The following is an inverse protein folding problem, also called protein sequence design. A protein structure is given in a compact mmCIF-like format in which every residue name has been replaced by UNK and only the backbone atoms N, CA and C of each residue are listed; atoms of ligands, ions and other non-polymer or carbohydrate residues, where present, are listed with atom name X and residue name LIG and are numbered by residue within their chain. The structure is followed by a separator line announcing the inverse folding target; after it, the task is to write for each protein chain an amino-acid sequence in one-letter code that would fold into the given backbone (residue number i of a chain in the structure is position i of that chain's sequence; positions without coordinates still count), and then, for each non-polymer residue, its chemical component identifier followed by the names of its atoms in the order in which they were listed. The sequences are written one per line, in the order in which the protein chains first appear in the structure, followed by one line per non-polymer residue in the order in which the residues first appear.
data_IF_657502869717
#
_entry.id   IF_657502869717
#
_cell.length_a   1.000
_cell.length_b   1.000
_cell.length_c   1.000
_cell.angle_alpha   90.00
_cell.angle_beta   90.00
_cell.angle_gamma   90.00
#
_symmetry.space_group_name_H-M   'P 1'
#
loop_
_entity.id
_entity.type
_entity.pdbx_description
1 polymer ?
#
# COMPACT_ATOMS: atom_id res chain seq x y z
N UNK A 1 29.22 2.71 -5.14
CA UNK A 1 29.92 2.10 -6.16
C UNK A 1 31.12 2.51 -6.61
N UNK A 2 31.36 3.81 -6.15
CA UNK A 2 32.69 4.61 -6.77
C UNK A 2 33.58 3.80 -6.20
N UNK A 3 33.56 3.74 -4.34
CA UNK A 3 34.15 3.36 -3.97
C UNK A 3 34.85 1.99 -3.77
N UNK A 4 33.81 0.91 -4.20
CA UNK A 4 33.54 -0.42 -4.22
C UNK A 4 34.68 -1.07 -5.57
N UNK A 5 34.18 -0.37 -6.79
CA UNK A 5 35.26 -0.33 -7.98
C UNK A 5 36.37 -1.13 -7.88
N UNK A 6 37.71 -0.32 -7.04
CA UNK A 6 38.78 -0.32 -6.86
C UNK A 6 38.70 -1.91 -6.17
N UNK A 7 37.74 -2.18 -5.38
CA UNK A 7 38.32 -3.34 -4.32
C UNK A 7 38.06 -4.51 -5.04
N UNK A 8 36.64 -4.61 -6.12
CA UNK A 8 36.26 -5.64 -6.59
C UNK A 8 37.21 -5.58 -8.38
N UNK A 9 37.48 -4.97 -8.74
CA UNK A 9 38.99 -4.97 -9.41
C UNK A 9 40.35 -5.58 -9.01
N UNK A 10 40.68 -5.06 -7.58
CA UNK A 10 41.95 -5.80 -6.76
C UNK A 10 41.27 -7.69 -6.77
N UNK A 11 40.36 -7.84 -6.07
CA UNK A 11 39.84 -8.81 -6.05
C UNK A 11 39.71 -9.81 -7.60
N UNK A 12 39.40 -9.69 -8.81
CA UNK A 12 39.45 -9.74 -9.86
C UNK A 12 40.93 -10.41 -10.06
N UNK A 13 41.60 -8.93 -9.72
CA UNK A 13 43.15 -9.08 -10.17
C UNK A 13 43.83 -10.59 -9.59
N UNK A 14 43.16 -10.73 -7.99
CA UNK A 14 43.62 -11.10 -7.01
C UNK A 14 44.00 -13.05 -7.67
N UNK A 15 42.50 -13.24 -7.84
CA UNK A 15 41.62 -14.54 -8.45
C UNK A 15 42.84 -14.55 -9.75
N UNK A 16 43.15 -13.63 -10.78
CA UNK A 16 43.59 -13.79 -11.81
C UNK A 16 44.89 -14.27 -11.92
N UNK A 17 45.81 -13.95 -10.60
CA UNK A 17 46.91 -13.79 -10.19
C UNK A 17 47.25 -15.46 -9.61
N UNK A 18 46.48 -16.19 -9.96
CA UNK A 18 46.76 -17.41 -9.05
C UNK A 18 46.97 -18.28 -10.33
N UNK A 19 46.84 -18.31 -11.64
CA UNK A 19 46.72 -19.17 -12.82
C UNK A 19 46.02 -18.85 -13.73
N UNK A 20 46.36 -19.62 -15.14
CA UNK A 20 44.88 -19.36 -16.08
C UNK A 20 44.06 -20.18 -15.48
N UNK A 21 42.81 -19.24 -16.31
CA UNK A 21 41.58 -19.49 -15.99
C UNK A 21 41.14 -20.19 -16.69
N UNK A 22 40.82 -22.17 -16.34
CA UNK A 22 40.04 -22.81 -17.13
C UNK A 22 38.88 -22.81 -17.04
N UNK A 23 37.78 -22.47 -18.10
CA UNK A 23 36.32 -22.89 -17.77
C UNK A 23 35.82 -24.17 -18.57
N UNK A 24 36.66 -24.87 -18.25
CA UNK A 24 36.30 -26.46 -18.76
C UNK A 24 35.01 -26.84 -17.63
N UNK A 25 34.22 -27.88 -18.05
CA UNK A 25 32.62 -28.65 -17.75
C UNK A 25 32.70 -29.16 -16.51
N UNK A 26 31.60 -28.98 -15.61
CA UNK A 26 31.99 -29.75 -14.15
C UNK A 26 32.27 -30.69 -14.03
N UNK A 27 32.85 -31.51 -13.28
CA UNK A 27 33.33 -33.25 -12.97
C UNK A 27 32.08 -33.68 -12.23
N UNK A 28 31.13 -34.48 -12.45
CA UNK A 28 30.35 -35.25 -11.32
C UNK A 28 30.57 -35.40 -10.29
N UNK A 29 32.21 -35.93 -10.49
CA UNK A 29 32.31 -35.96 -8.81
C UNK A 29 32.54 -35.06 -7.57
N UNK A 30 32.56 -33.78 -8.17
CA UNK A 30 33.17 -32.85 -7.55
C UNK A 30 31.98 -32.58 -6.45
N UNK A 31 32.96 -32.33 -5.33
CA UNK A 31 32.34 -31.39 -3.79
C UNK A 31 31.51 -30.56 -4.40
N UNK A 32 30.37 -30.42 -4.22
CA UNK A 32 29.65 -29.13 -4.35
C UNK A 32 29.86 -27.92 -2.99
N UNK A 33 29.66 -28.85 -1.98
CA UNK A 33 29.99 -28.27 -0.67
C UNK A 33 31.25 -27.53 -0.33
N UNK A 34 32.65 -27.87 -0.91
CA UNK A 34 33.65 -27.72 -1.58
C UNK A 34 33.82 -26.48 -2.28
N UNK A 35 33.27 -26.44 -3.62
CA UNK A 35 33.08 -25.66 -4.69
C UNK A 35 32.47 -24.18 -3.81
N UNK A 36 31.77 -24.88 -3.05
CA UNK A 36 30.63 -23.06 -2.70
C UNK A 36 31.37 -22.32 -1.76
N UNK A 37 31.98 -23.27 -0.79
CA UNK A 37 33.38 -22.84 0.26
C UNK A 37 34.08 -22.15 -0.44
N UNK A 38 34.84 -22.82 -1.67
CA UNK A 38 35.88 -21.95 -2.19
C UNK A 38 35.32 -20.58 -2.36
N UNK A 39 34.51 -20.87 -3.21
CA UNK A 39 33.61 -20.03 -3.99
C UNK A 39 33.27 -18.37 -3.25
N UNK A 40 32.78 -18.96 -1.99
CA UNK A 40 32.89 -18.30 -0.89
C UNK A 40 33.85 -17.27 -0.58
N UNK A 41 35.08 -18.05 -0.12
CA UNK A 41 36.25 -17.25 -0.03
C UNK A 41 36.87 -16.33 -0.73
N UNK A 42 36.75 -16.71 -1.77
CA UNK A 42 37.03 -16.12 -2.94
C UNK A 42 36.44 -14.78 -3.18
N UNK A 43 34.83 -15.31 -2.96
CA UNK A 43 34.01 -14.23 -2.83
C UNK A 43 34.01 -13.21 -1.83
N UNK A 44 34.89 -13.08 -1.06
CA UNK A 44 34.99 -12.08 0.16
C UNK A 44 36.30 -10.73 -0.16
N UNK A 45 36.18 -9.69 0.74
CA UNK A 45 36.95 -8.98 0.51
C UNK A 45 38.51 -9.11 0.76
N UNK A 46 39.08 -10.00 2.05
CA UNK A 46 39.90 -10.60 2.34
C UNK A 46 39.97 -11.75 2.37
N UNK A 47 41.41 -11.99 1.96
CA UNK A 47 41.86 -13.52 0.88
C UNK A 47 43.02 -13.34 1.91
N UNK A 48 43.64 -14.74 2.73
CA UNK A 48 44.57 -15.09 3.47
C UNK A 48 46.09 -16.02 1.80
N UNK A 49 47.09 -15.86 2.13
CA UNK A 49 47.98 -16.64 1.49
C UNK A 49 47.90 -17.94 1.94
N UNK A 50 47.83 -18.29 2.93
CA UNK A 50 47.69 -19.86 3.97
C UNK A 50 46.53 -20.20 3.11
N UNK A 51 45.34 -19.84 3.32
CA UNK A 51 44.16 -20.49 2.89
C UNK A 51 43.89 -20.58 1.46
N UNK A 52 44.25 -19.60 0.88
CA UNK A 52 45.06 -19.62 -0.79
C UNK A 52 45.48 -20.88 -1.61
N UNK A 53 46.58 -21.32 -0.67
CA UNK A 53 47.33 -21.88 -0.98
C UNK A 53 46.89 -23.48 -0.03
N UNK A 54 45.94 -23.87 0.99
CA UNK A 54 45.25 -24.77 0.98
C UNK A 54 44.17 -24.92 -0.19
N UNK A 55 43.64 -24.02 -0.44
CA UNK A 55 42.15 -24.50 -1.45
C UNK A 55 43.34 -24.89 -2.94
N UNK A 56 44.14 -24.31 -3.21
CA UNK A 56 44.87 -24.57 -4.33
C UNK A 56 45.58 -25.96 -4.23
N UNK A 57 45.43 -26.99 -3.60
CA UNK A 57 45.46 -28.14 -3.84
C UNK A 57 44.45 -29.11 -3.75
N UNK A 58 42.91 -28.75 -3.79
CA UNK A 58 41.75 -29.28 -3.70
C UNK A 58 41.59 -29.09 -4.93
N UNK A 59 40.93 -30.69 -5.42
CA UNK A 59 40.81 -30.78 -7.05
C UNK A 59 39.16 -29.97 -7.33
N UNK A 60 38.83 -29.49 -6.75
CA UNK A 60 37.60 -28.37 -7.09
C UNK A 60 38.22 -27.11 -7.48
N UNK A 61 39.46 -26.69 -7.04
CA UNK A 61 39.94 -25.39 -7.04
C UNK A 61 39.81 -24.60 -8.22
N UNK A 62 39.75 -25.43 -9.35
CA UNK A 62 39.82 -24.80 -10.55
C UNK A 62 38.62 -24.16 -11.10
N UNK A 63 37.68 -24.93 -10.62
CA UNK A 63 36.27 -25.14 -11.26
C UNK A 63 35.52 -24.31 -10.58
N UNK A 64 35.56 -23.89 -9.05
CA UNK A 64 35.01 -22.87 -7.98
C UNK A 64 35.88 -21.38 -8.11
N UNK A 65 37.24 -21.50 -8.94
CA UNK A 65 38.15 -20.23 -9.08
C UNK A 65 37.36 -19.42 -10.59
N UNK A 66 37.09 -20.35 -11.39
CA UNK A 66 36.10 -20.26 -12.67
C UNK A 66 34.94 -19.38 -12.19
N UNK A 67 34.13 -19.62 -11.42
CA UNK A 67 32.83 -19.45 -11.02
C UNK A 67 32.87 -18.18 -10.92
N UNK A 68 34.06 -18.34 -9.55
CA UNK A 68 34.46 -16.57 -8.68
C UNK A 68 34.97 -15.61 -10.04
N UNK A 69 35.40 -15.81 -10.57
CA UNK A 69 36.23 -15.14 -11.89
C UNK A 69 35.01 -14.89 -12.50
N UNK A 70 33.89 -15.32 -12.85
CA UNK A 70 33.08 -14.55 -14.04
C UNK A 70 31.85 -13.75 -13.08
N UNK A 71 31.75 -14.41 -12.16
CA UNK A 71 30.79 -13.56 -11.21
C UNK A 71 31.57 -12.65 -10.73
N UNK A 72 32.69 -12.23 -10.26
CA UNK A 72 33.29 -11.06 -9.87
C UNK A 72 33.63 -10.28 -11.71
N UNK A 73 33.69 -10.67 -12.80
CA UNK A 73 34.00 -10.28 -13.77
C UNK A 73 32.77 -9.55 -14.63
N UNK A 74 31.68 -10.25 -14.02
CA UNK A 74 30.32 -9.86 -13.95
C UNK A 74 29.80 -8.40 -13.02
N UNK A 75 30.64 -8.58 -12.36
CA UNK A 75 30.09 -7.15 -11.17
C UNK A 75 30.61 -6.07 -11.52
N UNK A 76 31.77 -6.34 -11.81
CA UNK A 76 32.97 -5.37 -12.16
C UNK A 76 32.30 -4.50 -13.39
N UNK A 77 32.28 -5.27 -14.13
CA UNK A 77 31.10 -4.74 -15.72
C UNK A 77 30.14 -4.18 -15.56
N UNK A 78 29.39 -4.83 -14.46
CA UNK A 78 27.91 -4.03 -13.87
C UNK A 78 28.26 -2.48 -12.98
N UNK A 79 29.57 -2.75 -11.94
CA UNK A 79 29.24 -1.74 -11.70
C UNK A 79 30.17 -0.15 -12.41
N UNK A 80 31.13 -0.68 -13.33
CA UNK A 80 31.26 0.26 -14.04
C UNK A 80 30.56 0.75 -15.16
N UNK A 81 29.79 0.08 -15.86
CA UNK A 81 28.54 0.50 -16.78
C UNK A 81 27.71 1.38 -16.23
N UNK A 82 27.25 1.55 -14.71
CA UNK A 82 26.61 2.13 -13.68
C UNK A 82 27.20 3.47 -13.52
N UNK A 83 28.89 2.96 -13.10
CA UNK A 83 29.05 4.55 -13.11
C UNK A 83 29.43 5.10 -14.01
N UNK A 84 29.68 4.41 -15.32
CA UNK A 84 29.72 5.36 -16.30
C UNK A 84 28.72 6.02 -17.33
N UNK A 85 27.38 5.85 -17.15
CA UNK A 85 26.02 6.23 -16.95
C UNK A 85 25.77 7.31 -16.03
N UNK A 86 26.37 7.36 -15.01
CA UNK A 86 25.78 8.47 -13.62
C UNK A 86 27.33 9.19 -14.15
N UNK A 87 28.24 8.76 -14.70
CA UNK A 87 29.37 10.21 -15.11
C UNK A 87 29.05 10.80 -16.39
N UNK A 88 28.29 9.97 -17.32
CA UNK A 88 28.43 10.47 -18.86
C UNK A 88 26.65 11.31 -18.05
N UNK A 89 25.69 10.88 -17.36
CA UNK A 89 24.78 12.43 -16.22
C UNK A 89 25.05 13.76 -16.30
N UNK A 90 26.44 13.42 -15.36
CA UNK A 90 26.78 14.57 -13.99
C UNK A 90 27.74 15.42 -15.21
N UNK A 91 28.26 14.55 -16.15
CA UNK A 91 29.74 15.73 -17.28
C UNK A 91 29.13 15.73 -18.41
N UNK A 92 27.80 15.89 -19.12
CA UNK A 92 26.71 15.86 -19.84
C UNK A 92 27.56 15.23 -21.05
N UNK A 93 28.27 14.10 -20.90
CA UNK A 93 28.43 13.31 -22.19
C UNK A 93 27.49 12.34 -22.66
N UNK A 94 27.65 12.46 -24.09
CA UNK A 94 27.00 11.16 -24.61
C UNK A 94 26.90 9.45 -23.97
N UNK A 95 26.57 9.19 -23.75
CA UNK A 95 26.37 7.34 -24.03
C UNK A 95 25.79 6.87 -24.87
N UNK A 96 26.76 5.44 -25.32
CA UNK A 96 26.83 4.74 -27.01
C UNK A 96 25.30 3.85 -26.67
N UNK A 97 24.16 4.28 -26.42
CA UNK A 97 23.01 3.84 -26.65
C UNK A 97 22.09 4.85 -26.48
N UNK A 98 20.74 4.75 -27.04
CA UNK A 98 19.54 4.74 -26.52
C UNK A 98 19.12 4.82 -25.42
N UNK A 99 18.51 5.49 -24.97
CA UNK A 99 17.66 5.10 -23.64
C UNK A 99 16.03 5.24 -23.60
N UNK A 100 15.33 4.67 -23.74
CA UNK A 100 13.84 4.77 -23.84
C UNK A 100 13.63 4.57 -22.23
N UNK A 101 12.10 5.18 -22.03
CA UNK A 101 11.26 4.32 -21.18
C UNK A 101 10.04 4.19 -21.92
N UNK A 102 9.95 2.69 -21.36
CA UNK A 102 8.43 2.26 -22.17
C UNK A 102 7.39 1.94 -21.01
N UNK A 103 6.16 2.50 -21.73
CA UNK A 103 5.05 2.33 -20.31
C UNK A 103 4.28 1.13 -21.66
N UNK A 104 4.06 -0.42 -20.68
CA UNK A 104 3.29 -1.51 -21.32
C UNK A 104 2.25 -1.33 -20.24
N UNK A 105 1.01 -1.17 -21.32
CA UNK A 105 -0.37 -1.78 -21.01
C UNK A 105 -0.51 -3.19 -21.32
N UNK A 106 -0.93 -4.11 -20.03
CA UNK A 106 -0.88 -5.53 -20.36
C UNK A 106 -2.59 -5.77 -19.75
N UNK A 107 -3.26 -6.85 -20.21
CA UNK A 107 -4.34 -7.71 -19.20
C UNK A 107 -3.58 -8.53 -18.81
N UNK A 108 -3.83 -8.26 -17.43
CA UNK A 108 -3.41 -8.82 -15.84
C UNK A 108 -4.17 -10.30 -15.99
N UNK A 109 -4.97 -10.65 -16.50
CA UNK A 109 -5.88 -11.94 -16.60
C UNK A 109 -5.10 -13.14 -17.44
N UNK A 110 -5.03 -12.24 -19.27
CA UNK A 110 -4.68 -12.59 -20.47
C UNK A 110 -3.54 -12.98 -20.25
N UNK A 111 -2.56 -11.97 -19.87
CA UNK A 111 -1.22 -11.66 -19.88
C UNK A 111 -0.52 -11.03 -21.26
N UNK A 112 -1.65 -10.68 -22.23
CA UNK A 112 -1.79 -10.13 -23.18
C UNK A 112 -1.22 -8.73 -22.97
N UNK A 113 -0.62 -8.21 -23.79
CA UNK A 113 -0.05 -7.05 -23.89
C UNK A 113 -0.61 -6.32 -24.78
N UNK A 114 -1.48 -5.16 -24.52
CA UNK A 114 -2.20 -4.42 -25.46
C UNK A 114 -1.56 -3.24 -25.95
N UNK A 115 -0.91 -2.67 -25.32
CA UNK A 115 -0.07 -1.08 -25.54
C UNK A 115 1.14 -1.47 -25.14
N UNK A 116 2.31 -0.56 -25.88
CA UNK A 116 3.53 -0.31 -25.44
C UNK A 116 4.18 1.22 -25.91
N UNK A 117 3.85 2.24 -25.12
CA UNK A 117 4.86 3.55 -25.79
C UNK A 117 6.22 3.80 -25.24
N UNK A 118 7.14 4.38 -26.03
CA UNK A 118 8.09 4.34 -26.09
C UNK A 118 8.59 6.15 -25.96
N UNK A 119 9.00 6.49 -24.78
CA UNK A 119 9.63 7.78 -24.40
C UNK A 119 11.37 8.07 -24.30
N UNK A 120 11.89 8.33 -25.39
CA UNK A 120 13.11 8.96 -25.56
C UNK A 120 13.18 9.04 -24.02
N UNK A 121 14.35 9.47 -23.43
CA UNK A 121 15.07 9.47 -21.98
C UNK A 121 15.98 10.31 -21.84
N UNK A 122 15.69 11.64 -22.77
CA UNK A 122 16.35 12.92 -23.19
C UNK A 122 16.03 14.10 -21.66
N UNK A 123 14.90 13.56 -20.95
CA UNK A 123 14.38 14.39 -20.20
C UNK A 123 14.41 13.51 -18.91
N UNK A 124 14.46 15.23 -17.43
CA UNK A 124 14.02 14.30 -16.01
C UNK A 124 12.51 13.13 -16.72
N UNK A 125 13.10 11.89 -15.46
CA UNK A 125 11.90 11.26 -14.98
C UNK A 125 10.37 11.53 -15.06
N UNK A 126 10.33 12.38 -14.49
CA UNK A 126 8.72 13.48 -14.48
C UNK A 126 8.37 14.33 -15.18
N UNK A 127 9.16 15.11 -16.26
CA UNK A 127 8.78 15.29 -17.81
C UNK A 127 8.59 13.94 -18.80
N UNK A 128 9.03 13.04 -18.71
CA UNK A 128 8.40 11.58 -19.16
C UNK A 128 7.37 11.32 -18.71
N UNK A 129 7.08 11.19 -16.91
CA UNK A 129 5.99 11.01 -16.86
C UNK A 129 4.59 11.77 -17.08
N UNK A 130 5.06 13.46 -17.13
CA UNK A 130 3.70 14.01 -17.51
C UNK A 130 3.45 14.18 -18.96
N UNK A 131 4.67 13.81 -20.01
CA UNK A 131 3.90 13.40 -21.36
C UNK A 131 3.05 12.18 -21.31
N UNK A 132 3.67 11.07 -20.38
CA UNK A 132 2.47 9.77 -20.46
C UNK A 132 1.49 10.23 -20.09
N UNK A 133 1.00 11.07 -19.16
CA UNK A 133 0.06 11.33 -17.81
C UNK A 133 -0.77 11.80 -19.30
N UNK A 134 -0.13 13.21 -19.70
CA UNK A 134 -1.07 13.79 -21.07
C UNK A 134 -1.28 12.62 -21.96
N UNK A 135 -0.51 12.11 -22.46
CA UNK A 135 -1.18 11.26 -23.95
C UNK A 135 -1.89 10.40 -23.41
N UNK A 136 -2.16 9.62 -22.18
CA UNK A 136 -3.32 8.80 -21.56
C UNK A 136 -4.52 9.14 -21.21
N UNK A 137 -4.18 10.71 -20.32
CA UNK A 137 -5.78 10.75 -20.01
C UNK A 137 -6.33 12.34 -20.72
N UNK A 138 -5.37 13.18 -21.07
CA UNK A 138 -5.97 14.52 -22.21
C UNK A 138 -6.31 13.73 -22.87
N UNK A 139 -7.00 15.16 -23.22
CA UNK A 139 -8.39 15.46 -24.53
C UNK A 139 -9.72 13.72 -24.46
N UNK A 140 -9.58 13.15 -23.48
CA UNK A 140 -10.55 12.36 -23.54
C UNK A 140 -12.18 13.04 -23.55
N UNK A 141 -13.08 12.44 -24.45
CA UNK A 141 -14.30 13.14 -24.75
C UNK A 141 -14.87 12.79 -23.37
N UNK A 142 -14.37 11.78 -22.37
CA UNK A 142 -15.08 11.43 -21.65
C UNK A 142 -14.16 11.17 -20.25
N UNK A 143 -14.66 11.65 -19.05
CA UNK A 143 -13.70 11.52 -17.49
C UNK A 143 -13.32 10.02 -17.79
N UNK A 144 -12.34 10.25 -17.02
CA UNK A 144 -11.90 8.49 -16.93
C UNK A 144 -12.84 8.07 -15.63
N UNK A 145 -13.73 6.91 -15.86
CA UNK A 145 -14.51 6.10 -14.76
C UNK A 145 -13.49 5.53 -13.49
N UNK A 146 -13.79 5.93 -12.32
CA UNK A 146 -12.65 5.41 -11.41
C UNK A 146 -13.50 4.46 -10.29
N UNK A 147 -13.64 3.34 -10.02
CA UNK A 147 -14.58 2.42 -8.95
C UNK A 147 -14.18 3.66 -7.70
N UNK A 148 -13.15 2.99 -7.66
CA UNK A 148 -12.70 3.44 -6.16
C UNK A 148 -11.21 4.00 -6.85
N UNK A 149 -11.00 5.29 -5.65
CA UNK A 149 -9.85 5.85 -6.22
C UNK A 149 -9.24 5.87 -4.53
N UNK A 150 -7.62 5.40 -4.61
CA UNK A 150 -6.82 5.01 -2.97
C UNK A 150 -6.25 6.12 -3.20
N UNK A 151 -5.68 6.51 -2.43
CA UNK A 151 -4.74 7.49 -1.96
C UNK A 151 -3.34 7.50 -0.95
N UNK A 152 -2.40 7.39 -1.44
CA UNK A 152 -1.60 6.85 -0.67
C UNK A 152 -0.67 8.53 -0.15
N UNK A 153 -0.13 8.72 0.51
CA UNK A 153 0.89 10.07 1.28
C UNK A 153 2.20 10.29 0.23
N UNK A 154 1.83 10.68 -1.04
CA UNK A 154 2.60 11.09 -2.22
C UNK A 154 2.79 12.08 -3.09
N UNK A 155 3.12 12.40 -4.07
CA UNK A 155 3.44 13.76 -4.49
C UNK A 155 2.74 12.96 -6.14
N UNK A 156 1.79 13.42 -6.25
CA UNK A 156 0.58 13.13 -7.26
C UNK A 156 0.73 14.42 -7.97
N UNK A 157 1.74 14.29 -9.41
CA UNK A 157 1.64 15.08 -10.39
C UNK A 157 1.08 14.63 -11.89
N UNK A 158 -0.38 15.01 -11.43
CA UNK A 158 -1.75 15.11 -11.61
C UNK A 158 -1.51 16.43 -13.60
N UNK A 159 -1.82 15.74 -14.95
CA UNK A 159 -2.23 16.66 -15.55
C UNK A 159 -3.27 17.63 -15.55
N UNK A 160 -3.27 18.93 -16.31
CA UNK A 160 -4.31 19.70 -15.65
C UNK A 160 -5.44 19.40 -16.58
N UNK A 161 -5.33 19.03 -17.34
CA UNK A 161 -6.87 18.06 -18.54
C UNK A 161 -7.05 16.58 -18.26
N UNK A 162 -6.65 16.24 -16.83
CA UNK A 162 -6.84 15.01 -16.13
C UNK A 162 -8.69 15.60 -15.63
N UNK A 163 -9.54 14.47 -15.85
CA UNK A 163 -10.98 14.38 -15.27
C UNK A 163 -11.48 13.16 -15.21
N UNK A 164 -11.60 13.25 -13.82
CA UNK A 164 -12.08 11.99 -13.14
C UNK A 164 -13.49 11.70 -13.01
N UNK A 165 -14.42 10.60 -13.24
CA UNK A 165 -15.54 10.50 -12.39
C UNK A 165 -15.21 9.47 -11.35
N UNK A 166 -15.87 9.47 -9.93
CA UNK A 166 -15.47 8.31 -8.53
C UNK A 166 -17.14 7.87 -8.33
N UNK A 167 -17.03 6.65 -7.87
CA UNK A 167 -17.63 6.61 -6.99
C UNK A 167 -17.94 6.45 -5.43
N UNK A 168 -15.99 5.84 -4.87
CA UNK A 168 -15.44 5.59 -3.81
C UNK A 168 -14.15 6.16 -3.99
N UNK A 169 -13.81 6.53 -2.30
CA UNK A 169 -12.52 7.05 -2.09
C UNK A 169 -12.00 6.72 -0.81
N UNK A 170 -10.58 6.74 -0.95
CA UNK A 170 -9.80 6.25 0.18
C UNK A 170 -8.88 6.81 0.75
N UNK A 171 -8.62 7.08 1.43
CA UNK A 171 -7.49 8.15 2.20
C UNK A 171 -6.72 7.19 3.21
N UNK A 172 -5.09 7.14 3.05
CA UNK A 172 -4.32 6.87 4.03
C UNK A 172 -3.46 7.78 4.28
N UNK A 173 -3.92 8.72 5.65
CA UNK A 173 -2.85 10.21 5.71
C UNK A 173 -4.53 11.02 5.71
N UNK A 174 -4.27 12.55 5.64
CA UNK A 174 -4.78 14.17 5.86
C UNK A 174 -5.63 14.15 4.26
N UNK A 175 -6.82 13.76 4.94
CA UNK A 175 -8.00 13.86 3.62
C UNK A 175 -8.33 15.34 3.32
N UNK A 176 -7.86 16.05 4.41
CA UNK A 176 -8.17 17.44 4.04
C UNK A 176 -7.67 18.61 2.78
N UNK A 177 -6.41 17.67 2.89
CA UNK A 177 -5.66 18.22 2.07
C UNK A 177 -5.45 17.90 0.93
N UNK A 178 -5.73 16.56 0.25
CA UNK A 178 -6.56 15.52 -0.11
C UNK A 178 -7.28 16.08 -0.99
N UNK A 179 -8.53 16.51 -0.44
CA UNK A 179 -9.59 16.47 -1.36
C UNK A 179 -9.50 17.94 -1.88
N UNK A 180 -8.87 19.42 -1.04
CA UNK A 180 -8.35 20.74 -1.77
C UNK A 180 -7.62 20.07 -3.06
N UNK A 181 -6.25 18.81 -2.89
CA UNK A 181 -5.71 19.18 -3.91
C UNK A 181 -6.55 18.64 -5.16
N UNK A 182 -7.22 17.15 -5.26
CA UNK A 182 -7.72 17.03 -5.69
C UNK A 182 -9.25 17.48 -6.61
N UNK A 183 -9.68 18.16 -5.76
CA UNK A 183 -10.89 18.78 -6.43
C UNK A 183 -10.70 19.68 -7.95
N UNK A 184 -9.66 20.25 -8.87
CA UNK A 184 -9.62 20.24 -10.19
C UNK A 184 -10.01 18.84 -10.81
N UNK A 185 -9.39 17.89 -10.20
CA UNK A 185 -9.44 16.76 -11.42
C UNK A 185 -10.70 15.86 -11.34
N UNK A 186 -11.59 15.87 -10.48
CA UNK A 186 -12.73 15.34 -9.97
C UNK A 186 -14.17 15.96 -10.44
N UNK A 187 -15.32 15.30 -10.84
CA UNK A 187 -16.04 15.87 -11.66
C UNK A 187 -17.42 16.11 -10.28
N UNK A 188 -17.67 17.36 -10.74
CA UNK A 188 -18.83 17.63 -9.26
C UNK A 188 -19.80 16.19 -9.22
N UNK A 189 -19.89 15.72 -10.55
CA UNK A 189 -21.11 14.74 -10.80
C UNK A 189 -21.10 13.62 -9.85
N UNK A 190 -19.36 12.96 -9.34
CA UNK A 190 -18.96 12.26 -8.30
C UNK A 190 -19.97 12.29 -6.65
N UNK A 191 -19.93 13.56 -6.74
CA UNK A 191 -20.33 14.20 -5.32
C UNK A 191 -22.26 13.98 -5.53
N UNK A 192 -22.86 13.02 -3.97
CA UNK A 192 -22.09 12.54 -3.37
C UNK A 192 -21.53 11.51 -3.42
N UNK A 193 -20.52 10.89 -2.84
CA UNK A 193 -19.97 9.70 -3.06
C UNK A 193 -20.80 8.42 -2.44
N UNK A 194 -20.08 7.38 -2.73
CA UNK A 194 -20.84 6.20 -2.28
C UNK A 194 -20.50 5.83 -1.64
N UNK A 195 -19.31 5.44 -1.09
CA UNK A 195 -18.44 5.11 -0.11
C UNK A 195 -16.90 6.00 0.00
N UNK A 196 -16.42 6.70 1.12
CA UNK A 196 -15.67 7.34 1.74
C UNK A 196 -15.22 6.80 3.07
N UNK A 197 -13.36 6.18 2.64
CA UNK A 197 -13.04 5.44 3.53
C UNK A 197 -11.41 6.86 4.18
N UNK A 198 -11.66 7.32 5.26
CA UNK A 198 -10.40 7.93 5.84
C UNK A 198 -10.33 7.35 7.36
N UNK A 199 -8.35 8.08 7.48
CA UNK A 199 -7.78 8.12 8.46
C UNK A 199 -7.85 9.21 9.23
N UNK A 200 -8.63 9.09 10.41
CA UNK A 200 -8.58 10.37 11.31
C UNK A 200 -7.80 10.53 12.32
N UNK A 201 -7.06 11.68 12.15
CA UNK A 201 -5.74 11.95 12.33
C UNK A 201 -6.23 13.64 13.30
N UNK A 202 -7.04 14.07 12.49
CA UNK A 202 -7.56 15.60 13.42
C UNK A 202 -9.26 15.80 13.37
N UNK A 203 -9.90 16.29 14.26
CA UNK A 203 -11.19 16.44 14.17
C UNK A 203 -12.01 17.41 12.96
N UNK A 204 -11.03 18.62 13.11
CA UNK A 204 -11.47 19.10 11.45
C UNK A 204 -11.97 18.73 10.29
N UNK A 205 -11.68 17.50 10.43
CA UNK A 205 -12.74 16.48 9.00
C UNK A 205 -13.59 16.49 8.94
N UNK A 206 -14.30 16.22 10.54
CA UNK A 206 -15.68 16.08 10.05
C UNK A 206 -16.47 17.38 10.20
N UNK A 207 -15.63 18.67 9.82
CA UNK A 207 -16.74 19.39 9.14
C UNK A 207 -16.35 19.62 7.22
N UNK A 208 -15.69 19.00 7.24
CA UNK A 208 -15.69 18.47 5.63
C UNK A 208 -16.93 18.72 4.93
N UNK A 209 -17.43 19.11 4.05
CA UNK A 209 -19.07 19.20 3.20
C UNK A 209 -18.71 17.52 2.49
N UNK A 210 -17.51 17.21 1.82
CA UNK A 210 -17.26 15.65 1.40
C UNK A 210 -17.68 14.70 1.78
N UNK A 211 -16.86 14.55 3.12
CA UNK A 211 -17.37 14.08 4.28
C UNK A 211 -18.98 13.17 5.03
N UNK A 212 -19.56 14.68 4.90
CA UNK A 212 -20.73 14.67 5.46
C UNK A 212 -21.80 14.56 4.71
N UNK A 213 -21.66 14.30 3.57
CA UNK A 213 -22.42 13.80 2.09
C UNK A 213 -22.33 12.67 1.51
N UNK A 214 -21.14 11.92 2.05
CA UNK A 214 -20.59 11.07 1.67
C UNK A 214 -22.36 9.47 1.78
N UNK A 215 -22.77 8.91 1.22
CA UNK A 215 -23.75 7.80 1.87
C UNK A 215 -23.06 7.07 3.01
N UNK A 216 -21.98 6.35 2.64
CA UNK A 216 -21.31 5.30 3.33
C UNK A 216 -19.61 5.94 4.21
N UNK A 217 -19.94 6.09 5.06
CA UNK A 217 -18.71 6.57 5.85
C UNK A 217 -17.85 5.85 6.59
N UNK A 218 -16.46 5.51 5.99
CA UNK A 218 -15.82 4.75 7.06
C UNK A 218 -14.36 5.08 7.49
N UNK A 219 -14.62 5.21 8.79
CA UNK A 219 -13.54 5.64 9.69
C UNK A 219 -12.54 4.83 10.43
N UNK A 220 -11.41 4.68 9.85
CA UNK A 220 -10.09 4.54 10.83
C UNK A 220 -9.49 5.24 11.53
N UNK A 221 -10.29 4.73 13.20
CA UNK A 221 -9.83 5.75 14.06
C UNK A 221 -8.28 5.57 14.98
N UNK A 222 -7.80 6.31 14.85
CA UNK A 222 -5.80 6.35 15.01
C UNK A 222 -5.84 7.31 15.90
N UNK A 223 -6.35 8.06 17.08
CA UNK A 223 -6.34 8.59 17.70
C UNK A 223 -7.56 8.41 19.32
N UNK A 224 -7.43 8.98 20.44
CA UNK A 224 -7.81 9.02 21.79
C UNK A 224 -9.04 10.66 21.84
N UNK A 225 -10.16 10.69 21.19
CA UNK A 225 -11.13 11.58 20.91
C UNK A 225 -12.16 11.07 21.97
N UNK A 226 -12.76 11.93 22.32
CA UNK A 226 -13.89 11.97 22.91
C UNK A 226 -15.12 11.82 21.78
N UNK A 227 -15.30 10.66 21.43
CA UNK A 227 -15.96 9.61 19.97
C UNK A 227 -17.28 10.53 20.20
N UNK A 228 -18.09 10.19 21.27
CA UNK A 228 -19.88 10.29 21.34
C UNK A 228 -20.09 11.62 20.69
N UNK A 229 -19.69 12.69 20.82
CA UNK A 229 -20.45 14.17 20.01
C UNK A 229 -19.80 13.77 18.61
N UNK A 230 -18.96 13.32 18.09
CA UNK A 230 -19.01 13.36 17.20
C UNK A 230 -19.89 11.83 16.43
N UNK A 231 -20.11 11.11 16.89
CA UNK A 231 -20.85 9.91 16.49
C UNK A 231 -22.60 10.44 16.31
N UNK A 232 -22.80 11.19 17.69
CA UNK A 232 -24.35 11.67 17.43
C UNK A 232 -24.23 13.19 16.79
N UNK A 233 -23.29 13.32 15.91
CA UNK A 233 -23.73 14.44 14.82
C UNK A 233 -22.94 14.05 13.44
N UNK A 234 -22.91 12.86 13.02
CA UNK A 234 -22.38 11.76 12.08
C UNK A 234 -24.13 11.81 11.24
N UNK A 235 -24.08 12.42 9.92
CA UNK A 235 -25.40 12.45 9.28
C UNK A 235 -25.34 11.39 8.08
N UNK A 236 -24.11 10.90 7.66
CA UNK A 236 -24.15 9.58 6.88
C UNK A 236 -25.39 8.46 7.30
N UNK A 237 -25.75 7.85 5.88
CA UNK A 237 -26.88 6.93 6.05
C UNK A 237 -26.39 5.82 6.66
N UNK A 238 -24.77 5.19 6.00
CA UNK A 238 -24.07 4.12 6.93
C UNK A 238 -23.01 4.79 7.23
N UNK A 239 -22.28 4.35 8.74
CA UNK A 239 -21.31 4.40 8.87
C UNK A 239 -20.43 3.32 10.15
N UNK A 240 -19.28 2.86 9.81
CA UNK A 240 -18.66 1.81 10.07
C UNK A 240 -17.17 2.12 10.65
N UNK A 241 -17.10 2.02 11.89
CA UNK A 241 -15.95 2.45 12.14
C UNK A 241 -15.12 1.22 12.05
N UNK A 242 -13.97 1.26 12.12
CA UNK A 242 -12.91 0.39 11.87
C UNK A 242 -11.77 1.04 13.00
N UNK A 243 -11.31 -0.13 13.54
CA UNK A 243 -10.03 0.35 14.39
C UNK A 243 -9.59 -1.35 15.25
N UNK A 244 -8.55 -1.97 14.71
CA UNK A 244 -7.51 -2.35 15.59
C UNK A 244 -6.65 -2.05 16.77
N UNK A 245 -6.93 -0.38 16.52
CA UNK A 245 -6.30 0.56 17.45
C UNK A 245 -6.80 0.96 18.77
N UNK A 246 -8.28 1.03 19.04
CA UNK A 246 -8.90 1.32 19.91
C UNK A 246 -8.42 0.51 21.08
N UNK A 247 -7.50 1.59 22.29
CA UNK A 247 -7.44 0.82 23.41
C UNK A 247 -8.70 0.38 24.00
N UNK A 248 -9.74 1.14 24.37
CA UNK A 248 -11.03 1.20 25.38
C UNK A 248 -12.51 0.81 24.20
N UNK A 249 -12.94 0.14 25.24
CA UNK A 249 -13.97 -0.15 24.41
C UNK A 249 -15.22 1.19 24.76
N UNK A 250 -16.13 1.67 23.96
CA UNK A 250 -17.23 2.53 24.22
C UNK A 250 -17.84 1.87 25.34
N UNK A 251 -18.24 3.19 26.72
CA UNK A 251 -18.93 2.93 27.58
C UNK A 251 -20.02 2.78 27.12
N UNK A 252 -21.24 1.84 28.58
CA UNK A 252 -22.45 1.54 27.75
C UNK A 252 -23.44 2.53 27.70
N UNK A 253 -22.88 3.70 28.44
CA UNK A 253 -23.45 4.85 28.60
C UNK A 253 -23.73 5.65 27.39
N UNK A 254 -22.35 5.61 26.90
CA UNK A 254 -22.29 6.13 25.24
C UNK A 254 -23.23 5.58 24.06
N UNK A 255 -23.00 3.95 24.24
CA UNK A 255 -23.86 3.09 23.38
C UNK A 255 -25.44 3.40 23.50
N UNK A 256 -25.45 3.45 24.78
CA UNK A 256 -26.87 4.04 24.71
C UNK A 256 -27.41 5.09 24.73
N UNK A 257 -26.43 6.46 24.86
CA UNK A 257 -26.52 7.83 24.58
C UNK A 257 -26.87 7.81 23.01
N UNK A 258 -26.12 7.17 22.44
CA UNK A 258 -26.08 6.88 20.63
C UNK A 258 -27.82 6.09 20.24
N UNK A 259 -27.93 5.36 20.51
CA UNK A 259 -29.63 4.77 20.80
C UNK A 259 -30.40 5.30 20.93
N UNK A 260 -30.26 6.38 21.88
CA UNK A 260 -31.50 7.08 22.09
C UNK A 260 -30.82 8.29 21.14
N UNK A 261 -30.79 8.43 20.52
CA UNK A 261 -30.47 9.61 19.77
C UNK A 261 -31.35 9.50 18.72
N UNK A 262 -30.39 8.28 17.98
CA UNK A 262 -30.87 7.57 16.85
C UNK A 262 -32.36 7.68 16.81
N UNK A 263 -33.38 7.40 17.99
CA UNK A 263 -34.72 7.13 18.11
C UNK A 263 -35.32 8.48 18.16
N UNK A 264 -34.68 9.50 18.82
CA UNK A 264 -35.25 10.65 18.54
C UNK A 264 -34.82 11.37 17.10
N UNK A 265 -34.02 11.27 16.92
CA UNK A 265 -33.69 12.03 15.34
C UNK A 265 -34.81 11.03 14.34
N UNK A 266 -35.16 10.18 14.00
CA UNK A 266 -35.81 9.68 13.43
C UNK A 266 -35.22 8.93 12.49
N UNK A 267 -34.17 8.58 12.37
CA UNK A 267 -33.11 8.30 11.29
C UNK A 267 -33.47 7.24 10.26
N UNK A 268 -33.20 7.70 9.47
CA UNK A 268 -33.71 7.28 7.69
C UNK A 268 -33.81 5.58 7.58
N UNK A 269 -34.80 5.15 7.10
CA UNK A 269 -35.43 3.47 6.99
C UNK A 269 -33.66 2.94 6.22
N UNK A 270 -32.87 2.00 6.66
CA UNK A 270 -31.36 1.73 5.68
C UNK A 270 -30.43 2.24 6.82
N UNK A 271 -30.63 3.11 7.38
CA UNK A 271 -29.49 3.68 8.01
C UNK A 271 -29.03 2.97 9.20
N UNK A 272 -27.62 2.51 9.03
CA UNK A 272 -26.66 1.36 9.99
C UNK A 272 -25.61 2.35 10.61
N UNK A 273 -24.75 1.85 11.84
CA UNK A 273 -23.62 1.76 12.49
C UNK A 273 -23.31 1.11 12.97
N UNK A 274 -21.93 0.86 12.63
CA UNK A 274 -20.99 -0.33 12.99
C UNK A 274 -19.61 0.15 13.88
N UNK A 275 -19.49 -0.61 14.84
CA UNK A 275 -18.51 -0.42 15.78
C UNK A 275 -17.65 -1.48 16.10
N UNK A 276 -16.48 -1.73 16.23
CA UNK A 276 -15.65 -2.67 16.68
C UNK A 276 -15.76 -3.35 18.04
N UNK A 277 -16.15 -4.46 18.16
CA UNK A 277 -15.80 -5.22 19.52
C UNK A 277 -14.45 -5.62 19.76
N UNK A 278 -13.54 -5.92 20.33
CA UNK A 278 -12.36 -6.61 20.58
C UNK A 278 -12.78 -8.17 21.13
N UNK A 279 -12.33 -9.21 20.88
CA UNK A 279 -12.24 -10.35 21.03
C UNK A 279 -12.37 -10.38 22.41
N UNK A 280 -13.41 -11.12 23.48
CA UNK A 280 -13.54 -11.05 24.86
C UNK A 280 -14.45 -10.27 25.41
N UNK A 281 -14.36 -9.30 24.87
CA UNK A 281 -15.10 -8.19 25.29
C UNK A 281 -16.77 -8.52 24.59
N UNK A 282 -16.94 -9.62 23.75
CA UNK A 282 -18.34 -9.70 23.75
C UNK A 282 -18.98 -9.86 24.43
N UNK A 283 -18.62 -10.92 25.55
CA UNK A 283 -20.08 -11.68 26.53
C UNK A 283 -20.05 -10.55 27.91
N UNK A 284 -19.05 -9.66 28.20
CA UNK A 284 -19.18 -8.50 29.27
C UNK A 284 -20.40 -7.57 28.29
N UNK A 285 -19.96 -6.90 27.42
CA UNK A 285 -20.59 -5.76 26.44
C UNK A 285 -21.93 -6.33 26.56
N UNK A 286 -22.40 -7.23 25.62
CA UNK A 286 -23.11 -7.94 25.03
C UNK A 286 -24.40 -8.09 26.19
N UNK A 287 -24.21 -8.86 27.30
CA UNK A 287 -24.50 -8.74 28.70
C UNK A 287 -24.98 -7.35 29.27
N UNK A 288 -24.40 -6.54 29.50
CA UNK A 288 -24.60 -4.93 29.90
C UNK A 288 -25.55 -4.29 29.22
N UNK A 289 -25.22 -4.21 27.84
CA UNK A 289 -26.00 -3.18 26.91
C UNK A 289 -27.27 -3.96 26.72
N UNK A 290 -27.38 -4.82 26.14
CA UNK A 290 -28.80 -5.65 26.31
C UNK A 290 -29.53 -5.72 27.44
N UNK A 291 -28.88 -5.78 28.65
CA UNK A 291 -29.73 -5.93 29.66
C UNK A 291 -30.37 -4.48 30.32
N UNK A 292 -29.54 -3.49 29.89
CA UNK A 292 -29.73 -2.21 29.90
C UNK A 292 -30.30 -1.39 29.14
N UNK A 293 -30.60 -2.16 27.59
CA UNK A 293 -31.77 -1.95 26.54
C UNK A 293 -32.95 -2.23 26.85
N UNK A 294 -32.87 -3.80 27.00
CA UNK A 294 -34.43 -4.34 28.11
C UNK A 294 -34.95 -3.31 29.68
N UNK A 295 -34.02 -3.00 30.49
CA UNK A 295 -34.46 -2.25 31.18
C UNK A 295 -35.29 -0.99 30.81
N UNK A 296 -34.69 -0.18 30.00
CA UNK A 296 -34.85 1.64 29.49
C UNK A 296 -36.17 1.04 28.13
N UNK A 297 -36.34 0.34 27.70
CA UNK A 297 -37.19 0.18 26.49
C UNK A 297 -37.91 -1.09 26.69
N UNK A 298 -39.18 -0.71 27.56
CA UNK A 298 -40.29 -1.88 28.19
C UNK A 298 -40.66 -2.31 26.80
N UNK A 299 -41.00 -1.98 25.93
CA UNK A 299 -41.37 -2.76 24.72
C UNK A 299 -40.42 -3.39 23.71
N UNK A 300 -39.04 -3.29 24.09
CA UNK A 300 -37.80 -3.72 23.52
C UNK A 300 -38.30 -5.12 23.31
N UNK A 301 -37.92 -6.30 22.08
CA UNK A 301 -37.49 -7.73 22.27
C UNK A 301 -36.28 -7.60 21.85
N UNK A 302 -35.53 -8.37 23.15
CA UNK A 302 -34.34 -8.72 23.59
C UNK A 302 -33.96 -10.47 23.31
N UNK A 303 -33.55 -10.72 22.46
CA UNK A 303 -32.35 -11.99 22.77
C UNK A 303 -30.82 -11.99 23.06
N UNK A 304 -30.26 -12.77 23.06
CA UNK A 304 -29.36 -13.16 23.60
C UNK A 304 -27.98 -11.94 23.17
N UNK A 305 -28.04 -11.81 21.30
CA UNK A 305 -26.69 -10.54 20.62
C UNK A 305 -27.93 -10.17 19.99
N UNK A 306 -28.95 -9.51 20.22
CA UNK A 306 -29.88 -8.79 19.44
C UNK A 306 -30.84 -7.89 20.59
N UNK A 307 -31.49 -6.99 19.84
CA UNK A 307 -32.72 -6.30 20.25
C UNK A 307 -32.80 -5.61 19.44
N UNK A 308 -34.66 -5.83 19.22
CA UNK A 308 -35.62 -4.45 18.54
C UNK A 308 -36.28 -4.23 19.23
N UNK A 309 -36.03 -2.37 19.02
CA UNK A 309 -36.77 -1.60 19.83
C UNK A 309 -37.54 -0.56 18.86
N UNK A 310 -39.23 -0.90 19.22
CA UNK A 310 -40.50 -0.28 18.35
C UNK A 310 -39.51 1.75 18.32
N UNK A 311 -39.66 1.90 17.18
CA UNK A 311 -39.67 3.44 17.69
C UNK A 311 -41.48 4.28 16.92
N UNK A 312 -41.73 5.74 16.92
CA UNK A 312 -42.82 5.51 17.35
C UNK A 312 -43.15 6.15 16.14
N UNK A 313 -42.66 5.94 15.00
CA UNK A 313 -42.77 6.02 13.44
C UNK A 313 -42.77 5.00 12.60
N UNK A 314 -43.38 4.10 13.89
CA UNK A 314 -43.55 2.03 13.23
C UNK A 314 -42.40 1.86 12.52
N UNK A 315 -41.68 2.18 12.62
CA UNK A 315 -40.05 1.61 12.44
C UNK A 315 -39.56 0.80 13.96
N UNK A 316 -38.24 0.04 13.31
CA UNK A 316 -37.90 -0.87 14.31
C UNK A 316 -36.16 -0.48 14.05
N UNK A 317 -35.37 -0.43 15.50
CA UNK A 317 -34.22 0.03 15.67
C UNK A 317 -33.82 -1.66 15.78
N UNK A 318 -33.10 -2.17 15.04
CA UNK A 318 -32.13 -3.07 15.54
C UNK A 318 -30.36 -3.17 16.06
N UNK A 319 -30.58 -3.30 17.12
CA UNK A 319 -29.69 -3.63 17.73
C UNK A 319 -28.66 -5.02 17.83
N UNK A 320 -27.88 -5.37 17.22
CA UNK A 320 -26.96 -6.69 17.41
C UNK A 320 -25.52 -6.81 17.19
N UNK A 321 -25.17 -7.63 17.96
CA UNK A 321 -23.67 -8.02 17.45
C UNK A 321 -23.55 -8.96 16.28
N UNK A 322 -22.74 -8.85 15.54
CA UNK A 322 -22.92 -9.79 14.82
C UNK A 322 -20.93 -10.53 14.40
N UNK A 323 -20.65 -11.35 13.74
CA UNK A 323 -19.30 -11.75 14.13
C UNK A 323 -18.59 -11.47 12.88
N UNK A 324 -17.61 -11.00 12.70
CA UNK A 324 -16.62 -10.18 11.78
C UNK A 324 -16.68 -11.12 10.88
N UNK A 325 -17.53 -11.61 9.65
CA UNK A 325 -17.60 -12.25 8.25
C UNK A 325 -16.06 -11.90 7.70
N UNK A 326 -15.20 -13.00 7.31
CA UNK A 326 -14.22 -12.61 6.68
C UNK A 326 -14.74 -11.62 5.37
N UNK A 327 -14.26 -10.69 5.30
CA UNK A 327 -14.58 -9.64 4.26
C UNK A 327 -14.37 -9.75 2.88
N UNK A 328 -15.47 -9.84 2.27
CA UNK A 328 -15.78 -9.53 0.91
C UNK A 328 -17.06 -9.00 0.63
N UNK A 329 -17.17 -7.59 1.00
CA UNK A 329 -17.86 -6.55 0.33
C UNK A 329 -17.13 -5.14 0.01
#
# INVERSE_FOLDING_TARGET
REKQLPELEKRLDYVESLGPINTSHSDESYSQHMIETITSYFGKQETSEELSAHYSTQPEFEHARAKVYEGLKDLVLDTKATLQQWYARRDGLPVPFESYIMLTISNHETKERKYIEFVKYEKKLFEALNYLMARIFENRRYPVAVKVLVLFPSIFRLTPGLRIQIEEMQFEGEADRAFTELAPYIEESSYSLKCLKVDVHDLSIFQHLKLRSAEHLVIVGLGTFEWLPIYLNLENHKVHIMGDYFEELMPVDDFMALIRHWISCRKEVGASFRYPLKVGDEEELERKVFKRIKKQFKNSISGHRNAKIPTDNSTTLKVSVEASGNGEE
#
